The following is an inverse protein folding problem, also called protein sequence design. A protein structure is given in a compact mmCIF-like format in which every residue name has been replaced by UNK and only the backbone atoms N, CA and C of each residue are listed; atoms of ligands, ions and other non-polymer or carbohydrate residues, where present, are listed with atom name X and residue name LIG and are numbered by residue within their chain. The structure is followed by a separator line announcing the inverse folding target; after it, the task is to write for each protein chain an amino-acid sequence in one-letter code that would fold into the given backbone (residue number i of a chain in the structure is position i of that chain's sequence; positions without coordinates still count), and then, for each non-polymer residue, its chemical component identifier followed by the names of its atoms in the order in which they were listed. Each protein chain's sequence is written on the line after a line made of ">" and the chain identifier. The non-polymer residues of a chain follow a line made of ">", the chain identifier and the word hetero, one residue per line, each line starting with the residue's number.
data_IF_720345737980
#
_entry.id   IF_720345737980
#
_cell.length_a   1.000
_cell.length_b   1.000
_cell.length_c   1.000
_cell.angle_alpha   90.00
_cell.angle_beta   90.00
_cell.angle_gamma   90.00
#
_symmetry.space_group_name_H-M   'P 1'
#
loop_
_entity.id
_entity.type
_entity.pdbx_description
1 polymer ?
#
# COMPACT_ATOMS: atom_id res chain seq x y z
N UNK A 1 63.55 -44.90 64.44
CA UNK A 1 64.67 -43.70 64.03
C UNK A 1 63.92 -42.70 63.72
N UNK A 2 63.85 -41.19 63.88
CA UNK A 2 63.97 -40.09 62.98
C UNK A 2 62.91 -39.54 62.22
N UNK A 3 62.04 -38.87 62.60
CA UNK A 3 61.92 -37.28 62.17
C UNK A 3 62.16 -37.23 60.72
N UNK A 4 61.21 -36.26 60.37
CA UNK A 4 61.08 -34.54 60.67
C UNK A 4 59.88 -33.66 59.74
N UNK A 5 58.90 -32.90 59.81
CA UNK A 5 58.58 -31.90 59.52
C UNK A 5 58.11 -31.73 58.77
N UNK A 6 56.83 -31.02 58.26
CA UNK A 6 56.09 -29.69 57.70
C UNK A 6 56.89 -29.33 57.15
N UNK A 7 55.89 -28.68 56.22
CA UNK A 7 55.67 -27.25 55.65
C UNK A 7 54.20 -26.83 55.23
N UNK A 8 53.77 -26.38 55.89
CA UNK A 8 52.00 -25.73 54.82
C UNK A 8 52.64 -24.81 54.08
N UNK A 9 52.07 -24.85 52.67
CA UNK A 9 51.91 -23.55 51.75
C UNK A 9 50.67 -23.56 51.56
N UNK A 10 50.03 -22.80 51.45
CA UNK A 10 48.80 -21.65 51.52
C UNK A 10 48.71 -21.72 49.67
N UNK A 11 48.09 -22.26 49.09
CA UNK A 11 48.37 -22.11 47.64
C UNK A 11 46.54 -20.97 47.36
N UNK A 12 46.25 -19.81 47.56
CA UNK A 12 45.27 -19.19 47.08
C UNK A 12 44.84 -19.91 45.58
N UNK A 13 43.61 -20.40 45.67
CA UNK A 13 42.77 -20.65 44.37
C UNK A 13 42.38 -19.45 43.92
N UNK A 14 42.95 -18.78 43.02
CA UNK A 14 42.19 -17.66 41.85
C UNK A 14 41.32 -18.41 41.43
N UNK A 15 40.04 -18.24 41.93
CA UNK A 15 38.39 -18.73 41.38
C UNK A 15 38.18 -17.43 40.03
N UNK A 16 39.00 -17.60 39.08
CA UNK A 16 38.56 -16.99 37.84
C UNK A 16 36.77 -17.33 37.19
N UNK A 17 35.98 -16.32 38.03
CA UNK A 17 34.47 -15.98 37.59
C UNK A 17 34.49 -15.30 36.03
N UNK A 18 34.11 -16.23 35.09
CA UNK A 18 34.09 -15.95 33.70
C UNK A 18 32.67 -15.21 33.86
N UNK A 19 32.28 -14.24 33.80
CA UNK A 19 31.34 -13.54 34.00
C UNK A 19 30.61 -13.54 32.45
N UNK A 20 29.82 -14.43 32.22
CA UNK A 20 29.68 -14.52 30.91
C UNK A 20 28.74 -13.22 30.74
N UNK A 21 28.67 -12.07 30.44
CA UNK A 21 28.29 -10.85 29.57
C UNK A 21 27.28 -11.63 28.44
N UNK A 22 26.17 -12.02 28.74
CA UNK A 22 25.12 -11.96 27.35
C UNK A 22 24.85 -10.70 27.26
N UNK A 23 25.74 -10.22 26.26
CA UNK A 23 25.69 -8.95 25.50
C UNK A 23 24.43 -9.52 24.94
N UNK A 24 22.91 -9.14 25.11
CA UNK A 24 21.90 -9.10 24.09
C UNK A 24 22.51 -7.74 23.01
N UNK A 25 22.13 -9.11 21.67
CA UNK A 25 22.58 -8.44 20.70
C UNK A 25 20.78 -7.42 20.62
N UNK A 26 20.64 -6.66 21.16
CA UNK A 26 19.65 -5.25 21.00
C UNK A 26 20.07 -5.01 19.41
N UNK A 27 19.74 -5.33 18.71
CA UNK A 27 20.14 -4.61 17.15
C UNK A 27 20.44 -3.69 17.73
N UNK A 28 21.35 -3.19 17.70
CA UNK A 28 21.85 -1.50 16.88
C UNK A 28 21.07 -0.84 16.40
N UNK A 29 20.04 -0.19 16.35
CA UNK A 29 19.21 0.52 15.39
C UNK A 29 20.48 1.19 14.51
N UNK A 30 20.81 1.41 13.47
CA UNK A 30 21.81 2.30 13.27
C UNK A 30 21.44 3.54 12.83
N UNK A 31 21.50 4.30 13.88
CA UNK A 31 21.27 5.66 14.11
C UNK A 31 22.21 6.45 12.78
N UNK A 32 21.10 7.24 11.79
CA UNK A 32 21.72 8.08 10.96
C UNK A 32 21.67 7.79 8.89
N UNK A 33 21.06 6.27 9.33
CA UNK A 33 20.91 5.48 7.82
C UNK A 33 20.00 6.68 7.17
N UNK A 34 20.51 6.42 5.51
CA UNK A 34 19.93 7.56 5.06
C UNK A 34 18.85 6.21 4.06
N UNK A 35 17.46 6.73 4.18
CA UNK A 35 16.70 6.15 3.04
C UNK A 35 15.95 6.97 2.33
N UNK A 36 15.71 6.91 0.96
CA UNK A 36 15.29 7.30 -0.46
C UNK A 36 13.93 6.78 -0.36
N UNK A 37 12.89 7.44 -0.32
CA UNK A 37 11.08 7.12 -0.78
C UNK A 37 11.27 7.15 -2.20
N UNK A 38 10.91 6.76 -3.37
CA UNK A 38 11.17 6.88 -4.53
C UNK A 38 9.28 6.88 -5.06
N UNK A 39 8.44 7.34 -5.38
CA UNK A 39 7.06 7.35 -5.66
C UNK A 39 6.80 8.16 -7.20
N UNK A 40 5.68 8.13 -7.87
CA UNK A 40 5.40 8.58 -8.84
C UNK A 40 3.56 8.98 -8.57
N UNK A 41 3.30 8.57 -7.58
CA UNK A 41 1.81 8.89 -7.41
C UNK A 41 1.88 9.68 -5.54
N UNK A 42 2.81 10.53 -5.29
CA UNK A 42 2.21 11.38 -4.12
C UNK A 42 1.06 12.34 -4.36
N UNK A 43 0.39 12.41 -5.78
CA UNK A 43 -0.69 12.98 -5.91
C UNK A 43 -1.74 12.17 -4.89
N UNK A 44 -1.95 11.08 -4.73
CA UNK A 44 -2.56 10.01 -4.19
C UNK A 44 -2.29 10.37 -2.49
N UNK A 45 -3.81 10.80 -2.51
CA UNK A 45 -3.95 10.56 -0.62
C UNK A 45 -3.61 9.53 0.31
N UNK A 46 -4.12 8.08 -0.30
CA UNK A 46 -2.90 6.80 0.35
C UNK A 46 -1.30 6.85 0.70
N UNK A 47 -0.87 7.25 -1.13
CA UNK A 47 0.34 7.40 -1.11
C UNK A 47 0.83 8.26 0.11
N UNK A 48 0.43 9.62 0.24
CA UNK A 48 0.83 10.58 1.32
C UNK A 48 0.82 9.77 2.63
N UNK A 49 -0.72 8.85 3.45
CA UNK A 49 -0.44 8.87 4.17
C UNK A 49 0.58 7.64 4.96
N UNK A 50 1.08 6.88 3.58
CA UNK A 50 1.58 5.50 4.22
C UNK A 50 3.44 6.10 3.86
N UNK A 51 3.55 7.54 3.22
CA UNK A 51 5.02 7.62 3.26
C UNK A 51 5.21 8.97 4.32
N UNK A 52 3.88 9.77 4.65
CA UNK A 52 4.22 10.15 6.12
C UNK A 52 4.56 9.34 7.53
N UNK A 53 3.58 7.77 7.56
CA UNK A 53 3.69 7.40 8.47
C UNK A 53 4.80 6.41 8.34
N UNK A 54 5.85 6.49 7.44
CA UNK A 54 7.37 5.95 7.08
C UNK A 54 8.21 6.84 7.36
N UNK A 55 7.82 8.50 7.26
CA UNK A 55 8.65 9.14 8.04
C UNK A 55 8.71 9.05 9.25
N UNK A 56 7.46 9.43 9.66
CA UNK A 56 7.45 9.16 11.42
C UNK A 56 7.87 8.13 11.96
N UNK A 57 8.11 6.74 11.33
CA UNK A 57 8.84 5.76 12.37
C UNK A 57 10.20 5.75 11.91
N UNK A 58 10.77 6.20 10.79
CA UNK A 58 11.99 6.35 10.52
C UNK A 58 12.50 7.27 11.33
N UNK A 59 11.79 8.54 11.28
CA UNK A 59 12.36 9.50 12.86
C UNK A 59 12.49 8.90 13.78
N UNK A 60 11.57 8.35 14.67
CA UNK A 60 11.79 7.18 15.46
C UNK A 60 13.01 6.33 15.36
N UNK A 61 13.58 6.09 14.11
CA UNK A 61 14.51 4.81 14.32
C UNK A 61 16.07 6.18 13.92
N UNK A 62 15.69 7.03 14.03
CA UNK A 62 16.78 8.43 13.58
C UNK A 62 17.70 8.24 12.60
N UNK A 63 16.35 7.92 11.23
CA UNK A 63 16.77 8.22 9.93
C UNK A 63 16.70 9.20 9.12
N UNK A 64 17.51 9.44 8.22
CA UNK A 64 16.98 10.49 7.02
C UNK A 64 16.69 9.89 6.26
N UNK A 65 15.41 10.57 6.02
CA UNK A 65 14.46 10.41 4.86
C UNK A 65 14.31 11.12 3.51
N UNK A 66 15.03 10.82 2.07
CA UNK A 66 14.59 11.85 1.40
C UNK A 66 13.11 11.01 0.35
N UNK A 67 12.16 11.67 0.71
CA UNK A 67 10.92 11.56 -0.58
C UNK A 67 11.21 12.24 -1.89
N UNK A 68 10.98 11.24 -2.80
CA UNK A 68 11.24 11.65 -4.38
C UNK A 68 9.99 11.67 -4.85
N UNK A 69 9.46 12.50 -5.42
CA UNK A 69 7.98 12.23 -6.22
C UNK A 69 8.37 12.31 -8.19
N UNK A 70 8.04 11.36 -8.74
CA UNK A 70 8.73 11.71 -10.04
C UNK A 70 7.09 12.41 -10.80
N UNK A 71 6.27 12.83 -10.19
CA UNK A 71 4.90 13.42 -10.47
C UNK A 71 4.04 12.51 -11.66
N UNK A 72 3.93 11.33 -11.39
CA UNK A 72 3.91 10.43 -12.92
C UNK A 72 4.23 9.57 -13.90
N UNK A 73 5.73 10.50 -13.97
CA UNK A 73 6.33 9.87 -14.48
C UNK A 73 7.34 8.39 -14.16
N UNK A 74 6.66 7.13 -14.63
CA UNK A 74 7.28 6.32 -14.22
C UNK A 74 8.94 5.62 -14.63
N UNK A 75 9.28 6.50 -15.70
CA UNK A 75 10.19 5.90 -15.96
C UNK A 75 11.53 6.83 -15.61
N UNK A 76 11.17 8.33 -14.77
CA UNK A 76 11.68 8.92 -14.53
C UNK A 76 12.32 8.11 -12.81
N UNK A 77 11.58 7.55 -12.50
CA UNK A 77 11.96 6.30 -11.03
C UNK A 77 13.21 5.72 -11.39
N UNK A 78 13.59 5.39 -12.35
CA UNK A 78 14.88 4.82 -12.92
C UNK A 78 15.86 5.08 -12.43
N UNK A 79 15.94 6.81 -12.79
CA UNK A 79 17.15 7.54 -12.77
C UNK A 79 17.25 8.32 -11.27
N UNK A 80 15.99 8.37 -10.83
CA UNK A 80 16.46 8.56 -9.50
C UNK A 80 16.62 7.32 -8.22
N UNK A 81 16.56 6.36 -8.70
CA UNK A 81 16.84 5.54 -8.10
C UNK A 81 18.59 5.23 -8.28
N UNK A 82 19.18 5.21 -9.75
CA UNK A 82 20.49 5.12 -9.92
C UNK A 82 21.01 6.64 -9.09
N UNK A 83 20.53 7.45 -8.92
CA UNK A 83 20.71 8.84 -8.22
C UNK A 83 21.18 8.41 -7.34
N UNK A 84 20.05 7.72 -6.04
CA UNK A 84 20.19 7.55 -5.01
C UNK A 84 21.10 6.63 -4.29
N UNK A 85 21.59 5.56 -5.43
CA UNK A 85 22.26 4.64 -5.36
C UNK A 85 23.50 5.31 -5.51
N UNK A 86 24.25 6.27 -6.19
CA UNK A 86 25.18 6.76 -6.44
C UNK A 86 26.27 8.20 -5.06
N UNK A 87 24.28 8.27 -4.84
CA UNK A 87 24.76 9.35 -3.15
C UNK A 87 25.20 8.11 -1.96
N UNK A 88 24.85 6.98 -2.59
CA UNK A 88 25.06 6.01 -1.16
C UNK A 88 24.39 5.41 -0.33
N UNK A 89 23.00 5.63 -0.36
CA UNK A 89 21.91 5.26 0.18
C UNK A 89 22.03 3.77 1.23
N UNK A 90 21.77 3.91 2.66
CA UNK A 90 21.38 2.87 2.92
C UNK A 90 20.40 1.98 2.93
N UNK A 91 18.94 2.69 1.86
CA UNK A 91 18.03 1.66 1.88
C UNK A 91 17.39 2.41 0.72
N UNK A 92 16.42 1.48 0.10
CA UNK A 92 15.53 2.31 -1.30
C UNK A 92 14.06 1.47 -0.83
N UNK A 93 13.36 2.76 -0.81
CA UNK A 93 11.58 2.35 -0.73
C UNK A 93 10.93 2.83 -1.66
N UNK A 94 10.51 1.86 -2.32
CA UNK A 94 9.46 1.98 -3.75
C UNK A 94 7.82 1.88 -3.74
N UNK A 95 7.48 2.81 -4.36
CA UNK A 95 5.75 2.57 -4.49
C UNK A 95 5.38 2.65 -5.99
N UNK A 96 5.94 1.68 -6.86
CA UNK A 96 6.02 1.29 -8.16
C UNK A 96 5.67 0.08 -8.56
N UNK A 97 5.24 -0.50 -9.88
CA UNK A 97 5.32 -1.54 -10.48
C UNK A 97 7.03 -1.94 -10.48
N UNK A 98 7.51 -2.84 -9.65
CA UNK A 98 8.74 -3.39 -9.81
C UNK A 98 9.14 -3.59 -11.01
N UNK A 99 8.31 -4.22 -11.69
CA UNK A 99 8.50 -4.54 -13.69
C UNK A 99 9.34 -3.40 -14.65
N UNK A 100 8.30 -2.34 -13.96
CA UNK A 100 8.89 -1.20 -15.31
C UNK A 100 9.49 -0.71 -14.53
N UNK A 101 10.79 -1.23 -13.42
CA UNK A 101 12.05 -0.28 -12.99
C UNK A 101 12.90 -0.81 -13.24
N UNK A 102 12.79 -2.01 -13.70
CA UNK A 102 14.24 -3.56 -13.88
C UNK A 102 15.66 -2.64 -13.37
N UNK A 103 16.45 -1.70 -14.76
CA UNK A 103 17.02 -1.14 -14.88
C UNK A 103 17.75 -0.65 -13.45
N UNK A 104 16.61 0.46 -12.76
CA UNK A 104 16.80 0.85 -11.41
C UNK A 104 17.10 -0.24 -10.02
N UNK A 105 16.45 -1.29 -10.08
CA UNK A 105 16.44 -2.46 -9.10
C UNK A 105 17.90 -3.11 -9.69
N UNK A 106 18.55 -3.53 -10.77
CA UNK A 106 19.77 -4.39 -10.96
C UNK A 106 21.17 -3.41 -10.55
N UNK A 107 20.57 -1.80 -10.74
CA UNK A 107 21.55 -0.45 -9.83
C UNK A 107 21.42 -0.73 -8.37
N UNK A 108 20.63 -0.89 -7.83
CA UNK A 108 20.61 -0.85 -6.57
C UNK A 108 21.25 -2.17 -5.80
N UNK A 109 20.57 -3.32 -6.86
CA UNK A 109 21.47 -4.99 -6.47
C UNK A 109 22.65 -4.81 -6.68
N UNK A 110 23.42 -4.53 -7.96
CA UNK A 110 24.71 -4.48 -7.87
C UNK A 110 25.67 -3.43 -6.71
N UNK A 111 24.77 -2.61 -6.10
CA UNK A 111 25.51 -1.71 -5.41
C UNK A 111 25.05 -2.14 -3.73
N UNK A 112 24.44 -3.52 -3.50
CA UNK A 112 24.24 -3.74 -2.37
C UNK A 112 22.98 -3.38 -1.58
N UNK A 113 22.19 -2.18 -2.38
CA UNK A 113 21.38 -1.28 -1.50
C UNK A 113 20.54 -2.39 -1.47
N UNK A 114 19.25 -2.50 -0.46
CA UNK A 114 18.81 -3.42 0.02
C UNK A 114 16.90 -2.35 -0.55
N UNK A 115 16.23 -2.91 -1.17
CA UNK A 115 14.69 -2.18 -1.90
C UNK A 115 13.55 -3.02 -0.98
N UNK A 116 12.67 -2.57 -0.38
CA UNK A 116 11.77 -2.48 0.12
C UNK A 116 10.81 -2.25 -0.74
N UNK A 117 9.46 -2.25 -0.71
CA UNK A 117 8.42 -2.08 -1.44
C UNK A 117 7.19 -1.60 -0.24
N UNK A 118 6.33 -0.18 -0.62
CA UNK A 118 5.60 -0.17 0.12
C UNK A 118 4.20 0.09 -0.79
N UNK A 119 3.51 -0.92 -0.85
CA UNK A 119 2.14 -0.66 -1.75
C UNK A 119 2.76 -1.02 -3.09
N UNK A 120 3.84 -2.01 -3.53
CA UNK A 120 4.11 -1.93 -4.45
C UNK A 120 4.00 -3.63 -5.51
N UNK A 121 4.71 -3.75 -6.36
CA UNK A 121 4.41 -5.25 -6.63
C UNK A 121 5.18 -6.14 -5.99
N UNK A 122 5.39 -7.31 -6.53
CA UNK A 122 6.10 -8.16 -5.65
C UNK A 122 7.67 -8.36 -7.33
N UNK A 123 9.03 -8.58 -6.81
CA UNK A 123 10.04 -8.63 -7.73
C UNK A 123 11.32 -9.29 -6.50
N UNK A 124 11.89 -10.63 -7.59
CA UNK A 124 12.63 -11.22 -7.14
C UNK A 124 14.05 -9.96 -6.14
N UNK A 125 14.41 -9.12 -6.81
CA UNK A 125 14.89 -8.04 -6.29
C UNK A 125 14.69 -7.22 -4.86
N UNK A 126 13.41 -7.41 -4.58
CA UNK A 126 12.79 -6.50 -3.73
C UNK A 126 12.72 -7.46 -2.28
N UNK A 127 13.43 -6.99 -1.05
CA UNK A 127 12.86 -7.96 0.33
C UNK A 127 12.35 -8.31 0.25
N UNK A 128 11.06 -7.11 0.79
CA UNK A 128 9.37 -7.53 0.92
C UNK A 128 8.87 -6.66 0.42
N UNK A 129 7.78 -6.52 0.25
CA UNK A 129 6.47 -5.39 -0.28
C UNK A 129 5.66 -5.64 0.88
N UNK A 130 5.33 -4.99 1.19
CA UNK A 130 4.16 -4.35 2.67
C UNK A 130 2.92 -3.24 1.67
N UNK A 131 1.88 -4.44 2.13
CA UNK A 131 0.91 -3.90 1.15
C UNK A 131 -0.80 -4.36 1.82
N UNK A 132 -1.85 -4.23 1.30
CA UNK A 132 -3.26 -4.37 1.79
C UNK A 132 -3.30 -5.43 0.60
N UNK A 133 -4.25 -6.60 1.28
CA UNK A 133 -4.94 -7.25 0.58
C UNK A 133 -5.69 -7.03 -0.75
N UNK A 134 -5.00 -6.77 -1.89
CA UNK A 134 -5.96 -6.42 -2.60
C UNK A 134 -6.86 -7.35 -3.11
N UNK A 135 -6.66 -8.64 -2.99
CA UNK A 135 -7.82 -9.84 -3.65
C UNK A 135 -9.14 -9.68 -2.57
N UNK A 136 -9.09 -9.51 -1.61
CA UNK A 136 -10.00 -9.33 -0.10
C UNK A 136 -10.69 -8.17 -0.34
N UNK A 137 -9.92 -7.26 -0.50
CA UNK A 137 -10.66 -6.00 -0.63
C UNK A 137 -11.22 -5.50 -1.75
N UNK A 138 -11.37 -6.07 -3.00
CA UNK A 138 -11.67 -6.30 -4.11
C UNK A 138 -13.32 -7.29 -4.02
N UNK A 139 -12.83 -8.67 -3.64
CA UNK A 139 -14.06 -9.02 -3.35
C UNK A 139 -14.94 -8.86 -2.11
N UNK A 140 -14.66 -8.49 -1.44
CA UNK A 140 -15.74 -7.83 0.21
C UNK A 140 -16.65 -6.71 -0.79
N UNK A 141 -15.75 -5.56 -1.98
CA UNK A 141 -16.55 -4.48 -2.55
C UNK A 141 -17.26 -5.18 -3.60
N UNK A 142 -17.15 -5.68 -4.12
CA UNK A 142 -17.43 -6.65 -5.77
C UNK A 142 -18.95 -6.98 -5.28
N UNK A 143 -18.66 -7.93 -4.29
CA UNK A 143 -19.81 -8.78 -3.64
C UNK A 143 -20.73 -8.00 -3.15
N UNK A 144 -20.31 -6.85 -2.30
CA UNK A 144 -21.39 -5.93 -1.47
C UNK A 144 -21.73 -5.30 -3.09
N UNK A 145 -21.46 -5.05 -3.74
CA UNK A 145 -22.46 -4.28 -5.05
C UNK A 145 -23.47 -5.54 -5.31
N UNK A 146 -23.17 -6.71 -5.84
CA UNK A 146 -23.56 -7.67 -6.83
C UNK A 146 -25.17 -7.79 -5.62
N UNK A 147 -24.84 -7.80 -4.33
CA UNK A 147 -26.10 -8.07 -3.31
C UNK A 147 -27.07 -7.16 -3.44
N UNK A 148 -26.34 -5.31 -3.10
CA UNK A 148 -27.32 -4.16 -3.16
C UNK A 148 -27.87 -4.35 -4.64
N UNK A 149 -27.41 -4.86 -5.61
CA UNK A 149 -28.43 -4.77 -6.86
C UNK A 149 -29.20 -5.85 -6.95
N UNK A 150 -29.10 -6.54 -6.02
CA UNK A 150 -29.73 -8.36 -6.36
C UNK A 150 -29.22 -8.66 -7.62
N UNK A 151 -28.10 -9.30 -8.13
CA UNK A 151 -26.64 -9.88 -8.94
C UNK A 151 -27.23 -9.14 -10.54
N UNK A 152 -27.82 -8.33 -10.39
CA UNK A 152 -28.51 -7.67 -11.39
C UNK A 152 -28.38 -6.79 -12.22
N UNK A 153 -27.62 -6.20 -13.02
CA UNK A 153 -27.71 -4.62 -13.68
C UNK A 153 -26.51 -4.37 -14.47
N UNK A 154 -26.41 -2.87 -14.94
CA UNK A 154 -25.01 -2.38 -15.58
C UNK A 154 -24.14 -1.84 -14.54
N UNK A 155 -23.06 -2.08 -14.39
CA UNK A 155 -21.64 -1.84 -13.80
C UNK A 155 -20.83 -1.11 -14.36
N UNK A 156 -20.33 0.26 -13.96
CA UNK A 156 -19.20 0.41 -14.24
C UNK A 156 -17.73 0.54 -13.57
N UNK A 157 -16.84 -0.10 -14.07
CA UNK A 157 -15.56 -0.49 -13.21
C UNK A 157 -14.31 1.17 -13.46
N UNK A 158 -14.28 1.40 -12.12
CA UNK A 158 -12.56 2.30 -12.45
C UNK A 158 -11.51 1.75 -11.88
N UNK A 159 -10.41 1.26 -12.87
CA UNK A 159 -9.44 0.76 -13.13
C UNK A 159 -8.45 1.59 -12.85
N UNK A 160 -7.06 0.66 -12.73
CA UNK A 160 -5.45 0.79 -13.12
C UNK A 160 -4.21 -0.03 -13.15
N UNK A 161 -4.83 -0.48 -14.16
CA UNK A 161 -3.66 -1.87 -14.49
C UNK A 161 -2.22 -1.57 -14.36
N UNK A 162 -1.83 -0.17 -14.70
CA UNK A 162 -0.80 0.00 -14.74
C UNK A 162 0.57 -0.01 -13.43
N UNK A 163 -0.57 -0.65 -12.23
CA UNK A 163 0.14 -0.43 -10.61
C UNK A 163 -0.40 -1.77 -10.21
N UNK A 164 -0.02 -2.43 -9.99
CA UNK A 164 -0.33 -4.00 -9.22
C UNK A 164 -1.16 -3.96 -8.56
N UNK A 165 -0.53 -3.43 -7.25
CA UNK A 165 -1.95 -3.55 -5.92
C UNK A 165 -3.06 -3.19 -6.67
N UNK A 166 -3.52 -2.41 -7.45
CA UNK A 166 -4.76 -1.63 -8.23
C UNK A 166 -5.43 -2.61 -9.40
N UNK A 167 -4.00 -3.20 -9.94
CA UNK A 167 -4.63 -4.13 -11.44
C UNK A 167 -5.60 -5.71 -10.70
N UNK A 168 -4.53 -5.72 -9.28
CA UNK A 168 -5.16 -7.03 -8.84
C UNK A 168 -6.87 -6.91 -8.48
N UNK A 169 -7.10 -5.87 -8.30
CA UNK A 169 -8.56 -5.12 -7.56
C UNK A 169 -9.19 -5.41 -8.70
N UNK A 170 -9.03 -5.17 -10.14
CA UNK A 170 -9.73 -4.82 -11.20
C UNK A 170 -9.97 -6.26 -11.58
N UNK A 171 -8.92 -7.39 -11.54
CA UNK A 171 -9.23 -8.53 -11.76
C UNK A 171 -10.06 -9.54 -11.10
N UNK A 172 -10.16 -9.33 -9.83
CA UNK A 172 -11.40 -10.12 -8.79
C UNK A 172 -12.45 -9.66 -8.96
N UNK A 173 -13.23 -8.04 -9.14
CA UNK A 173 -13.87 -7.69 -9.33
C UNK A 173 -14.70 -8.25 -10.53
N UNK A 174 -13.80 -8.61 -11.62
CA UNK A 174 -14.45 -9.24 -13.00
C UNK A 174 -14.69 -10.41 -12.67
N UNK A 175 -13.81 -11.41 -12.03
CA UNK A 175 -14.26 -12.73 -11.89
C UNK A 175 -15.27 -12.78 -11.11
N UNK A 176 -15.46 -11.83 -10.03
CA UNK A 176 -16.81 -11.56 -9.26
C UNK A 176 -17.79 -11.40 -9.92
N UNK A 177 -17.83 -10.17 -10.80
CA UNK A 177 -18.94 -10.12 -11.51
C UNK A 177 -19.32 -11.07 -12.66
N UNK A 178 -18.80 -11.59 -12.79
CA UNK A 178 -18.65 -12.98 -14.00
C UNK A 178 -19.38 -14.31 -13.68
N UNK A 179 -19.46 -14.26 -12.33
CA UNK A 179 -19.95 -15.03 -11.79
C UNK A 179 -22.09 -14.85 -11.48
N UNK A 180 -22.06 -13.56 -12.05
CA UNK A 180 -23.62 -13.04 -11.59
C UNK A 180 -23.94 -12.81 -13.65
N UNK A 181 -24.51 -13.78 -14.06
CA UNK A 181 -24.95 -13.76 -15.15
C UNK A 181 -25.55 -12.45 -15.43
N UNK A 182 -26.38 -11.82 -14.89
CA UNK A 182 -27.16 -11.01 -15.11
C UNK A 182 -26.80 -9.21 -14.76
N UNK A 183 -25.45 -9.38 -14.61
CA UNK A 183 -24.84 -8.05 -14.41
C UNK A 183 -23.89 -7.77 -15.49
N UNK A 184 -23.52 -7.30 -16.24
CA UNK A 184 -23.25 -6.57 -17.40
C UNK A 184 -22.12 -5.15 -17.17
N UNK A 185 -20.53 -5.90 -16.91
CA UNK A 185 -19.89 -4.39 -16.79
C UNK A 185 -19.86 -3.41 -18.45
N UNK A 186 -20.47 -2.31 -17.87
CA UNK A 186 -20.77 -1.53 -19.33
C UNK A 186 -19.89 -1.21 -19.78
N UNK A 187 -18.82 -0.62 -18.83
CA UNK A 187 -17.32 -0.55 -19.20
C UNK A 187 -16.31 -0.53 -18.25
N UNK A 188 -15.06 -0.49 -18.75
CA UNK A 188 -14.04 -0.27 -17.68
C UNK A 188 -12.78 0.72 -18.16
N UNK A 189 -12.77 1.55 -17.31
CA UNK A 189 -12.38 3.08 -17.23
C UNK A 189 -10.96 3.29 -16.14
N UNK A 190 -9.79 3.59 -17.28
CA UNK A 190 -8.57 3.98 -16.07
C UNK A 190 -9.02 5.79 -16.60
N UNK A 191 -8.74 6.46 -15.44
CA UNK A 191 -8.92 7.73 -15.59
C UNK A 191 -6.99 8.42 -15.25
N UNK A 192 -7.32 9.81 -15.42
CA UNK A 192 -5.95 9.78 -15.04
C UNK A 192 -5.78 10.11 -14.06
N UNK A 193 -4.54 10.16 -13.70
CA UNK A 193 -4.14 10.41 -11.93
C UNK A 193 -3.50 11.17 -11.38
N UNK A 194 -3.07 11.96 -12.45
CA UNK A 194 -1.73 13.11 -12.38
C UNK A 194 -2.02 13.81 -11.46
N UNK A 195 -3.40 14.26 -11.26
CA UNK A 195 -3.82 15.60 -10.54
C UNK A 195 -4.96 14.69 -9.17
N UNK A 196 -4.59 13.77 -9.01
CA UNK A 196 -5.43 12.97 -8.16
C UNK A 196 -6.72 11.83 -8.52
N UNK A 197 -6.72 11.97 -9.82
CA UNK A 197 -7.95 11.71 -10.49
C UNK A 197 -10.01 11.74 -10.34
N UNK A 198 -10.18 12.40 -9.97
CA UNK A 198 -11.30 12.62 -9.69
C UNK A 198 -12.10 13.59 -10.67
N UNK A 199 -11.10 14.50 -11.12
CA UNK A 199 -11.94 15.14 -12.09
C UNK A 199 -12.13 14.57 -13.25
N UNK A 200 -10.88 13.77 -13.70
CA UNK A 200 -11.54 13.16 -15.18
C UNK A 200 -12.20 11.96 -14.99
N UNK A 201 -12.22 11.17 -13.25
CA UNK A 201 -13.24 10.50 -13.60
C UNK A 201 -14.54 11.40 -13.73
N UNK A 202 -15.12 12.48 -12.99
CA UNK A 202 -15.85 12.58 -12.64
C UNK A 202 -16.65 12.80 -14.57
N UNK A 203 -15.24 13.63 -15.35
CA UNK A 203 -15.83 13.70 -16.48
C UNK A 203 -16.11 12.55 -17.64
N UNK A 204 -15.59 11.56 -17.09
CA UNK A 204 -16.02 9.97 -17.54
C UNK A 204 -17.44 9.22 -17.84
N UNK A 205 -17.34 9.54 -16.07
CA UNK A 205 -18.51 9.32 -15.33
C UNK A 205 -20.41 9.94 -15.95
N UNK A 206 -19.89 11.56 -16.37
CA UNK A 206 -20.44 12.28 -17.03
C UNK A 206 -21.02 12.07 -18.45
N UNK A 207 -20.18 11.29 -19.17
CA UNK A 207 -20.50 11.15 -20.48
C UNK A 207 -21.19 9.90 -20.36
N UNK A 208 -20.91 8.85 -19.64
CA UNK A 208 -21.67 7.49 -19.58
C UNK A 208 -22.99 7.86 -18.72
N UNK A 209 -22.94 8.59 -17.71
CA UNK A 209 -24.95 8.81 -17.60
C UNK A 209 -25.69 9.79 -18.76
N UNK A 210 -24.45 10.32 -19.43
CA UNK A 210 -25.28 10.85 -20.64
C UNK A 210 -25.34 9.74 -22.19
N UNK A 211 -24.63 8.69 -22.06
CA UNK A 211 -24.95 7.71 -23.41
C UNK A 211 -25.77 6.57 -22.64
N UNK A 212 -26.28 6.63 -21.69
CA UNK A 212 -27.33 5.67 -20.68
C UNK A 212 -28.20 6.14 -20.01
N UNK A 213 -28.91 6.98 -21.05
CA UNK A 213 -29.92 8.32 -19.82
C UNK A 213 -31.09 7.44 -19.37
N UNK A 214 -31.74 6.29 -19.55
CA UNK A 214 -32.54 5.44 -19.41
C UNK A 214 -32.87 5.29 -17.43
N UNK A 215 -33.39 5.56 -16.62
CA UNK A 215 -33.34 5.12 -15.30
C UNK A 215 -33.45 3.74 -15.22
N UNK A 216 -31.86 3.47 -14.15
CA UNK A 216 -31.96 2.24 -13.45
C UNK A 216 -31.09 1.73 -15.03
N UNK A 217 -30.42 2.09 -15.97
CA UNK A 217 -29.36 1.55 -17.12
C UNK A 217 -27.83 1.17 -16.14
N UNK A 218 -27.53 2.41 -15.09
CA UNK A 218 -26.29 2.20 -14.50
C UNK A 218 -27.23 1.63 -13.23
N UNK A 219 -26.78 0.54 -12.08
CA UNK A 219 -26.97 0.52 -11.18
C UNK A 219 -26.10 0.34 -10.06
N UNK A 220 -24.69 0.34 -10.45
CA UNK A 220 -23.89 0.48 -9.70
C UNK A 220 -22.51 1.16 -10.42
N UNK A 221 -21.76 1.56 -9.25
CA UNK A 221 -20.27 2.26 -10.05
C UNK A 221 -19.35 1.20 -8.68
N UNK A 222 -18.10 0.05 -9.17
CA UNK A 222 -17.21 -0.46 -8.49
C UNK A 222 -15.68 0.55 -9.20
N UNK A 223 -15.27 1.04 -7.71
CA UNK A 223 -14.14 1.71 -8.33
C UNK A 223 -12.85 0.90 -7.33
N UNK A 224 -11.72 1.19 -8.33
CA UNK A 224 -10.31 0.31 -6.89
C UNK A 224 -9.88 1.17 -6.67
N UNK A 225 -10.07 2.55 -6.08
CA UNK A 225 -9.93 3.26 -4.88
C UNK A 225 -11.14 4.17 -5.02
N UNK A 226 -11.01 4.64 -4.21
CA UNK A 226 -12.09 6.16 -3.75
C UNK A 226 -12.14 7.56 -4.42
N UNK A 227 -10.65 8.06 -4.66
CA UNK A 227 -10.77 8.61 -6.10
C UNK A 227 -11.79 8.95 -7.18
N UNK A 228 -12.12 7.54 -8.00
CA UNK A 228 -12.83 7.84 -8.84
C UNK A 228 -14.56 7.66 -8.36
N UNK A 229 -14.72 7.00 -7.08
CA UNK A 229 -15.67 6.64 -6.61
C UNK A 229 -16.67 8.08 -6.33
N UNK A 230 -15.47 8.70 -5.63
CA UNK A 230 -16.03 10.55 -5.59
C UNK A 230 -16.53 11.03 -6.76
N UNK A 231 -15.57 11.04 -7.77
CA UNK A 231 -16.15 11.71 -9.07
C UNK A 231 -17.16 11.02 -9.88
N UNK A 232 -17.47 9.74 -9.54
CA UNK A 232 -18.63 9.00 -9.89
C UNK A 232 -19.48 9.90 -9.70
N UNK A 233 -19.64 9.86 -7.59
CA UNK A 233 -20.66 10.51 -7.31
C UNK A 233 -21.07 11.73 -7.86
N UNK A 234 -19.72 13.06 -7.67
CA UNK A 234 -20.12 14.11 -8.40
C UNK A 234 -20.44 14.10 -9.67
N UNK A 235 -20.60 13.37 -10.43
CA UNK A 235 -21.13 13.44 -11.75
C UNK A 235 -22.45 12.37 -11.45
N UNK A 236 -22.89 11.88 -10.66
CA UNK A 236 -24.02 11.53 -10.56
C UNK A 236 -25.38 12.38 -9.57
N UNK A 237 -24.29 13.30 -8.79
CA UNK A 237 -24.99 14.32 -8.46
C UNK A 237 -25.85 15.60 -9.05
N UNK A 238 -24.66 15.64 -10.04
CA UNK A 238 -25.00 16.95 -11.28
C UNK A 238 -26.03 16.74 -12.12
N UNK A 239 -25.91 15.10 -12.79
CA UNK A 239 -27.11 14.34 -13.33
C UNK A 239 -28.49 14.72 -12.53
N UNK A 240 -28.08 15.05 -11.38
CA UNK A 240 -29.89 15.00 -11.35
C UNK A 240 -30.13 13.53 -10.41
N UNK A 241 -29.57 12.33 -10.87
CA UNK A 241 -29.67 10.86 -10.94
C UNK A 241 -29.58 9.96 -9.27
N UNK A 242 -29.19 11.04 -8.61
CA UNK A 242 -28.66 10.45 -7.08
C UNK A 242 -30.32 9.76 -6.55
N UNK A 243 -31.43 9.67 -6.86
CA UNK A 243 -32.46 9.37 -6.50
C UNK A 243 -32.70 7.87 -7.63
N UNK A 244 -31.65 7.09 -8.29
CA UNK A 244 -31.60 6.26 -9.18
C UNK A 244 -31.41 4.95 -8.30
N UNK A 245 -30.88 4.70 -7.11
CA UNK A 245 -30.45 4.20 -6.64
C UNK A 245 -29.10 2.90 -6.97
N UNK A 246 -28.38 4.08 -7.62
CA UNK A 246 -27.15 3.44 -7.98
C UNK A 246 -26.08 3.77 -6.86
N UNK A 247 -25.44 2.15 -6.62
CA UNK A 247 -24.56 1.65 -5.65
C UNK A 247 -22.65 2.70 -6.04
N UNK A 248 -22.22 2.89 -5.03
CA UNK A 248 -20.91 3.30 -5.27
C UNK A 248 -20.24 2.67 -4.29
N UNK A 249 -19.15 1.59 -4.76
CA UNK A 249 -18.31 1.23 -3.34
C UNK A 249 -16.09 1.76 -4.43
N UNK A 250 -16.15 1.85 -3.15
CA UNK A 250 -14.38 2.19 -3.04
C UNK A 250 -13.80 1.79 -2.55
N UNK A 251 -12.28 1.50 -2.43
CA UNK A 251 -10.99 1.15 -1.50
C UNK A 251 -10.68 2.14 -1.07
N UNK A 252 -9.97 2.23 0.03
CA UNK A 252 -9.30 3.31 0.75
C UNK A 252 -9.71 3.64 2.11
N UNK A 253 -10.97 3.91 1.85
CA UNK A 253 -12.15 4.49 3.29
C UNK A 253 -11.14 5.98 4.01
N UNK A 254 -10.62 6.63 2.71
CA UNK A 254 -9.64 7.69 2.92
C UNK A 254 -11.58 9.43 3.25
N UNK A 255 -10.29 10.22 4.08
CA UNK A 255 -11.27 10.87 4.95
C UNK A 255 -12.51 11.38 4.35
N UNK A 256 -12.76 11.96 3.10
CA UNK A 256 -13.62 12.42 1.98
C UNK A 256 -14.72 11.15 1.76
N UNK A 257 -13.70 10.27 1.31
CA UNK A 257 -14.88 8.64 1.26
C UNK A 257 -16.07 8.29 2.59
N UNK A 258 -15.04 8.40 3.39
CA UNK A 258 -16.06 8.39 5.01
C UNK A 258 -16.81 9.34 4.73
N UNK A 259 -16.80 10.82 4.86
CA UNK A 259 -17.67 11.92 4.51
C UNK A 259 -18.55 11.15 4.07
N UNK A 260 -19.08 11.01 2.65
CA UNK A 260 -19.53 10.84 1.48
C UNK A 260 -20.51 9.75 2.28
N UNK A 261 -20.21 8.63 2.90
CA UNK A 261 -20.38 7.39 2.97
C UNK A 261 -21.39 7.75 4.52
N UNK A 262 -21.01 8.33 5.44
CA UNK A 262 -21.42 8.60 6.46
C UNK A 262 -23.05 9.77 6.37
N UNK A 263 -22.72 10.44 5.70
CA UNK A 263 -23.85 11.52 5.04
C UNK A 263 -24.70 10.61 4.64
N UNK A 264 -24.89 9.53 4.00
CA UNK A 264 -25.82 8.43 2.81
C UNK A 264 -25.23 8.92 1.87
N UNK A 265 -26.29 8.00 0.89
CA UNK A 265 -26.86 8.32 -0.47
C UNK A 265 -25.95 7.30 -1.36
N UNK A 266 -25.62 7.21 -2.71
CA UNK A 266 -24.81 6.56 -3.40
C UNK A 266 -23.59 5.77 -3.09
N UNK A 267 -22.84 6.61 -2.74
CA UNK A 267 -21.61 6.06 -2.01
C UNK A 267 -22.09 5.09 -0.65
N UNK A 268 -22.14 3.39 -0.48
CA UNK A 268 -22.14 3.16 0.49
C UNK A 268 -20.75 2.36 1.34
N UNK A 269 -19.93 2.13 0.58
CA UNK A 269 -19.14 1.00 1.10
C UNK A 269 -17.63 1.48 0.06
N UNK A 270 -16.54 1.62 1.18
CA UNK A 270 -15.32 1.79 1.32
C UNK A 270 -14.44 0.13 1.76
N UNK A 271 -13.54 0.05 1.44
CA UNK A 271 -12.76 -0.72 2.59
C UNK A 271 -11.29 -0.34 2.76
N UNK A 272 -11.46 0.15 4.20
CA UNK A 272 -10.09 0.97 4.47
C UNK A 272 -9.29 0.00 4.38
N UNK A 273 -8.06 0.54 4.18
CA UNK A 273 -6.42 0.48 4.25
C UNK A 273 -5.94 1.10 5.58
N UNK A 274 -5.05 -0.06 6.08
CA UNK A 274 -4.20 0.54 7.24
C UNK A 274 -2.85 1.56 6.84
N UNK A 275 -3.17 2.37 5.94
CA UNK A 275 -1.80 3.30 5.56
C UNK A 275 -1.20 3.56 6.45
N UNK A 276 -0.82 3.92 7.92
CA UNK A 276 -0.47 3.69 9.05
C UNK A 276 0.16 2.91 8.63
N UNK A 277 0.01 1.68 8.91
CA UNK A 277 0.46 0.28 9.32
C UNK A 277 1.72 -0.06 7.91
N UNK A 278 1.09 0.35 7.33
CA UNK A 278 1.86 0.05 5.65
C UNK A 278 3.11 0.50 5.80
N UNK A 279 2.68 2.07 5.96
CA UNK A 279 4.04 2.64 5.89
C UNK A 279 5.01 2.44 7.25
N UNK A 280 4.63 2.28 8.68
CA UNK A 280 5.47 2.04 9.70
C UNK A 280 6.14 0.26 9.65
N UNK A 281 5.38 -0.61 8.52
CA UNK A 281 5.53 -1.54 8.67
C UNK A 281 6.88 -2.14 8.03
N UNK A 282 6.81 -1.14 6.68
CA UNK A 282 7.71 -0.31 5.95
C UNK A 282 9.00 -0.38 6.53
N UNK A 283 9.01 0.72 7.12
CA UNK A 283 9.88 1.18 8.04
C UNK A 283 10.59 0.04 9.39
N UNK A 284 10.00 -0.69 9.72
CA UNK A 284 10.58 -1.94 10.50
C UNK A 284 11.52 -3.00 9.60
N UNK A 285 10.55 -3.15 8.10
CA UNK A 285 10.87 -4.35 7.16
C UNK A 285 12.11 -3.76 6.97
N UNK A 286 12.29 -2.51 6.27
CA UNK A 286 13.57 -2.07 5.51
C UNK A 286 14.74 -2.14 7.14
N UNK A 287 14.73 -1.90 8.59
CA UNK A 287 15.15 -1.86 9.71
C UNK A 287 15.44 -3.45 9.57
N UNK A 288 14.75 -4.58 9.72
CA UNK A 288 15.32 -5.80 9.86
C UNK A 288 16.33 -5.79 8.99
N UNK A 289 15.91 -5.49 7.62
CA UNK A 289 17.22 -6.00 6.81
C UNK A 289 18.60 -5.26 6.76
N UNK A 290 18.33 -4.02 6.84
CA UNK A 290 19.48 -3.39 7.02
C UNK A 290 20.32 -4.22 8.74
N UNK A 291 19.43 -4.70 9.38
CA UNK A 291 19.98 -5.30 10.67
C UNK A 291 20.53 -6.51 10.13
N UNK A 292 20.63 -7.11 8.47
CA UNK A 292 21.09 -8.16 8.43
C UNK A 292 19.94 -9.66 8.19
N UNK A 293 18.89 -9.47 8.42
CA UNK A 293 17.78 -10.81 8.41
C UNK A 293 17.49 -10.88 7.30
N UNK A 294 17.70 -12.40 7.30
CA UNK A 294 16.77 -12.80 6.07
C UNK A 294 14.64 -12.90 6.42
N UNK A 295 14.21 -12.29 5.23
CA UNK A 295 12.77 -12.16 5.87
C UNK A 295 12.56 -13.90 4.98
N UNK A 296 11.28 -14.18 6.04
CA UNK A 296 10.83 -15.31 5.36
C UNK A 296 9.34 -14.88 4.24
N UNK A 297 8.92 -13.78 4.17
CA UNK A 297 7.98 -13.41 3.36
C UNK A 297 8.45 -12.32 2.37
N UNK A 298 8.21 -12.26 1.45
CA UNK A 298 8.39 -11.23 0.44
C UNK A 298 7.27 -10.28 -0.07
N UNK A 299 5.78 -10.89 1.14
CA UNK A 299 4.61 -9.75 0.86
C UNK A 299 4.38 -9.92 2.30
N UNK A 300 4.14 -9.22 2.63
CA UNK A 300 3.62 -8.34 3.99
C UNK A 300 2.37 -7.84 4.02
N UNK A 301 0.80 -8.95 4.90
CA UNK A 301 -0.46 -8.03 4.49
C UNK A 301 -0.62 -6.95 5.79
N UNK A 302 -0.75 -5.94 5.54
CA UNK A 302 -1.57 -4.87 6.90
C UNK A 302 -3.21 -5.41 6.60
N UNK A 303 -3.70 -5.07 7.79
CA UNK A 303 -5.75 -5.26 7.92
C UNK A 303 -5.87 -4.52 6.84
N UNK A 304 -7.14 -4.86 6.88
CA UNK A 304 -8.15 -4.06 6.07
C UNK A 304 -10.02 -3.97 6.78
N UNK A 305 -10.48 -2.86 6.50
CA UNK A 305 -11.72 -3.00 7.39
C UNK A 305 -13.13 -2.62 5.83
N UNK A 306 -14.26 -3.30 6.25
CA UNK A 306 -15.40 -2.57 5.27
C UNK A 306 -15.74 -1.62 5.97
N UNK A 307 -15.65 -0.29 5.44
CA UNK A 307 -16.38 0.54 6.07
C UNK A 307 -18.14 0.95 5.39
N UNK A 308 -19.06 1.14 5.89
CA UNK A 308 -20.45 1.27 5.51
C UNK A 308 -20.86 2.70 6.29
N UNK A 309 -22.06 2.97 6.56
CA UNK A 309 -22.78 4.02 7.17
C UNK A 309 -22.52 3.43 8.80
N UNK A 310 -22.29 2.09 9.18
CA UNK A 310 -22.43 2.35 10.35
C UNK A 310 -21.20 2.76 10.92
N UNK A 311 -19.84 2.31 10.69
CA UNK A 311 -18.76 2.58 11.09
C UNK A 311 -17.78 3.60 9.97
N UNK A 312 -18.44 4.54 9.53
CA UNK A 312 -17.80 5.20 8.90
C UNK A 312 -16.86 6.27 9.54
N UNK A 313 -18.18 7.19 10.55
CA UNK A 313 -17.37 8.01 11.52
C UNK A 313 -16.43 7.59 12.88
#
# INVERSE_FOLDING_TARGET
>A
MTYSITRRGLGRALVLAAGFAALGAGAALAAGEKIAVITPYLSQPGTQFYVEAFQARAKELGWEVNVIDTQGDVAAVISRIEDVVAQGVNGIVINVDPSQIGAGLDAAAAANIPVVGMDAGADARIKANVTSNGYEMAAVTSVYIANRIGGAGGVVMFTFDAFPPVQVRGVIADAVFKNYPDIKVLDRITPDVSDGGIADSRAKMEALLAANPEPGSIKAVWAAWDQPALGALQAIEAAGRQNEGIVITGIDANPQARDAIAAGGNFEASVAQDFKGIGSTAADTMARVLGGEVLKANVIYVPTQLVTAANAK
#
